data_IF_785686618983
#
_entry.id   IF_785686618983
#
_cell.length_a   1.000
_cell.length_b   1.000
_cell.length_c   1.000
_cell.angle_alpha   90.00
_cell.angle_beta   90.00
_cell.angle_gamma   90.00
#
_symmetry.space_group_name_H-M   'P 1'
#
loop_
_entity.id
_entity.type
_entity.pdbx_description
1 polymer ?
#
# COMPACT_ATOMS: atom_id res chain seq x y z
N UNK A 1 1.27 0.45 -2.17
CA UNK A 1 1.77 -0.74 -2.95
C UNK A 1 0.78 -0.46 -4.61
N UNK A 2 1.41 0.05 -5.72
CA UNK A 2 1.15 -0.44 -6.87
C UNK A 2 1.21 -0.56 -7.59
N UNK A 3 0.30 -1.45 -8.68
CA UNK A 3 0.79 -2.71 -9.68
C UNK A 3 0.11 -1.93 -10.98
N UNK A 4 0.70 -1.85 -12.36
CA UNK A 4 0.29 -2.16 -13.41
C UNK A 4 0.67 -3.41 -14.04
N UNK A 5 -0.66 -3.61 -15.04
CA UNK A 5 -0.44 -5.06 -15.59
C UNK A 5 -0.98 -4.73 -16.94
N UNK A 6 -0.65 -4.60 -18.15
CA UNK A 6 -1.44 -4.29 -19.45
C UNK A 6 -2.99 -3.51 -19.28
N UNK A 7 -3.93 -4.06 -18.88
CA UNK A 7 -5.17 -3.70 -18.90
C UNK A 7 -5.80 -3.27 -17.53
N UNK A 8 -5.18 -3.60 -16.58
CA UNK A 8 -5.63 -2.85 -15.04
C UNK A 8 -4.26 -2.60 -14.28
N UNK A 9 -4.58 -1.74 -13.60
CA UNK A 9 -4.30 -0.98 -11.61
C UNK A 9 -4.60 -1.48 -11.04
N UNK A 10 -3.64 -2.44 -10.23
CA UNK A 10 -4.37 -2.46 -8.46
C UNK A 10 -3.39 -1.56 -7.53
N UNK A 11 -3.98 -1.07 -6.61
CA UNK A 11 -3.80 -0.17 -5.53
C UNK A 11 -3.69 -0.94 -4.43
N UNK A 12 -3.07 -1.18 -3.51
CA UNK A 12 -3.43 -1.39 -2.37
C UNK A 12 -3.86 -0.53 -1.71
N UNK A 13 -3.34 0.98 -1.67
CA UNK A 13 -3.46 2.18 -0.80
C UNK A 13 -4.73 2.97 -0.79
N UNK A 14 -5.39 2.71 -1.95
CA UNK A 14 -6.22 2.84 -1.79
C UNK A 14 -7.72 1.47 -1.88
N UNK A 15 -7.10 0.58 -1.78
CA UNK A 15 -7.97 -0.96 -1.78
C UNK A 15 -8.92 -0.92 -3.31
N UNK A 16 -8.13 -0.23 -4.27
CA UNK A 16 -9.12 -0.16 -5.76
C UNK A 16 -7.80 -1.23 -6.67
N UNK A 17 -9.41 -1.67 -7.10
CA UNK A 17 -8.97 -2.00 -8.66
C UNK A 17 -9.50 -1.67 -9.96
N UNK A 18 -8.59 -1.25 -11.10
CA UNK A 18 -8.92 -0.65 -11.81
C UNK A 18 -8.57 -1.65 -13.44
N UNK A 19 -10.36 -1.77 -14.05
CA UNK A 19 -9.78 -2.34 -15.56
C UNK A 19 -10.11 -1.98 -16.63
N UNK A 20 -9.50 -1.34 -17.85
CA UNK A 20 -9.48 -0.59 -18.56
C UNK A 20 -10.50 0.66 -18.25
N UNK A 21 -10.19 1.85 -17.39
CA UNK A 21 -10.51 2.50 -16.89
C UNK A 21 -11.61 2.66 -16.12
N UNK A 22 -12.05 1.08 -15.60
CA UNK A 22 -12.85 1.38 -14.64
C UNK A 22 -12.73 0.34 -13.56
N UNK A 23 -13.38 1.09 -12.30
CA UNK A 23 -13.54 0.03 -11.13
C UNK A 23 -13.48 -1.07 -11.25
N UNK A 24 -13.17 -2.27 -10.10
CA UNK A 24 -13.76 -3.18 -10.37
C UNK A 24 -14.71 -3.80 -9.10
N UNK A 25 -15.02 -4.14 -8.52
CA UNK A 25 -15.85 -4.31 -6.95
C UNK A 25 -14.81 -5.95 -7.22
N UNK A 26 -14.07 -6.02 -5.64
CA UNK A 26 -13.72 -7.05 -5.25
C UNK A 26 -14.08 -7.33 -4.00
N UNK A 27 -14.53 -8.78 -3.59
CA UNK A 27 -14.96 -8.76 -2.25
C UNK A 27 -13.68 -8.74 -1.30
N UNK A 28 -13.93 -8.14 0.16
CA UNK A 28 -12.92 -7.80 0.66
C UNK A 28 -11.38 -8.87 0.95
N UNK A 29 -12.04 -10.27 1.02
CA UNK A 29 -11.41 -11.23 1.20
C UNK A 29 -10.50 -11.79 -0.64
N UNK A 30 -11.17 -11.46 -1.33
CA UNK A 30 -10.22 -11.63 -2.69
C UNK A 30 -9.54 -10.58 -3.21
N UNK A 31 -9.87 -9.32 -2.74
CA UNK A 31 -8.55 -8.00 -2.44
C UNK A 31 -7.53 -8.54 -2.13
N UNK A 32 -7.67 -9.19 -0.86
CA UNK A 32 -6.43 -9.65 0.29
C UNK A 32 -6.18 -11.04 -0.33
N UNK A 33 -6.43 -11.56 -1.11
CA UNK A 33 -5.75 -12.56 -1.71
C UNK A 33 -5.06 -12.42 -2.68
N UNK A 34 -5.49 -11.40 -3.58
CA UNK A 34 -4.84 -10.49 -5.05
C UNK A 34 -3.80 -9.75 -4.32
N UNK A 35 -3.61 -9.09 -3.32
CA UNK A 35 -2.58 -8.05 -2.47
C UNK A 35 -1.58 -9.16 -1.94
N UNK A 36 -1.96 -10.55 -1.28
CA UNK A 36 -1.14 -11.18 -0.94
C UNK A 36 -0.27 -11.67 -2.16
N UNK A 37 -0.73 -12.28 -3.20
CA UNK A 37 -0.41 -13.11 -4.18
C UNK A 37 0.49 -12.25 -5.12
N UNK A 38 0.67 -11.30 -5.56
CA UNK A 38 1.15 -10.12 -5.89
C UNK A 38 2.12 -9.59 -5.10
N UNK A 39 2.32 -9.56 -3.54
CA UNK A 39 3.53 -9.41 -2.80
C UNK A 39 4.52 -10.51 -2.83
N UNK A 40 4.00 -12.02 -3.11
CA UNK A 40 4.93 -13.37 -2.81
C UNK A 40 5.36 -13.41 -4.72
N UNK A 41 5.20 -12.59 -5.71
CA UNK A 41 5.08 -12.58 -7.23
C UNK A 41 7.01 -12.86 -6.94
N UNK A 42 7.46 -13.80 -7.85
CA UNK A 42 6.29 -14.82 -8.65
C UNK A 42 6.23 -15.95 -7.98
N UNK A 43 6.80 -16.09 -6.89
CA UNK A 43 6.43 -17.08 -5.84
C UNK A 43 4.90 -17.90 -5.57
N UNK A 44 4.93 -19.22 -5.74
CA UNK A 44 3.42 -19.70 -5.02
C UNK A 44 3.39 -19.93 -3.40
N UNK A 45 2.38 -19.80 -3.57
CA UNK A 45 1.66 -19.17 -2.08
C UNK A 45 0.57 -20.72 -1.62
N UNK A 46 1.32 -21.23 -0.60
CA UNK A 46 0.48 -22.95 -0.37
C UNK A 46 -1.03 -22.52 0.43
N UNK A 47 -1.92 -23.44 -0.07
CA UNK A 47 -3.24 -23.17 0.68
C UNK A 47 -3.30 -23.06 1.33
N UNK A 48 -2.65 -23.43 2.47
CA UNK A 48 -1.99 -23.37 3.72
C UNK A 48 -1.48 -22.10 4.18
N UNK A 49 -0.73 -21.52 3.78
CA UNK A 49 -0.59 -20.27 4.05
C UNK A 49 -1.96 -18.74 3.45
N UNK A 50 -2.09 -19.24 2.67
CA UNK A 50 -3.37 -18.51 2.07
C UNK A 50 -4.41 -18.30 3.44
N UNK A 51 -4.79 -19.94 3.45
CA UNK A 51 -5.69 -19.90 4.94
C UNK A 51 -5.55 -19.24 5.86
N UNK A 52 -4.28 -18.96 6.94
CA UNK A 52 -3.71 -18.33 7.73
C UNK A 52 -3.63 -16.79 7.52
N UNK A 53 -3.64 -16.77 6.63
CA UNK A 53 -3.42 -15.23 6.29
C UNK A 53 -4.76 -14.70 5.96
N UNK A 54 -5.58 -15.07 5.35
CA UNK A 54 -7.21 -14.69 5.09
C UNK A 54 -7.79 -15.00 6.24
N UNK A 55 -7.63 -16.33 6.88
CA UNK A 55 -8.57 -16.67 8.05
C UNK A 55 -8.16 -17.27 9.17
N UNK A 56 -7.45 -16.33 10.01
CA UNK A 56 -6.58 -16.52 10.83
C UNK A 56 -7.33 -17.61 11.83
N UNK A 57 -6.95 -18.28 12.74
CA UNK A 57 -7.73 -19.23 13.28
C UNK A 57 -8.86 -19.87 13.24
N UNK A 58 -9.81 -19.69 11.86
CA UNK A 58 -10.55 -19.75 11.52
C UNK A 58 -10.55 -21.40 10.26
N UNK A 59 -11.48 -22.17 10.42
CA UNK A 59 -11.68 -23.26 9.60
C UNK A 59 -12.93 -22.78 8.78
N UNK A 60 -12.47 -22.28 7.29
CA UNK A 60 -13.30 -22.46 6.08
C UNK A 60 -12.92 -23.69 5.24
N UNK A 61 -14.23 -23.97 4.50
CA UNK A 61 -14.34 -25.32 3.42
C UNK A 61 -13.24 -24.94 2.76
N UNK A 62 -12.18 -25.90 1.92
CA UNK A 62 -11.77 -25.64 0.52
C UNK A 62 -12.20 -24.98 -0.79
N UNK A 63 -13.18 -25.09 -0.94
CA UNK A 63 -14.40 -24.56 -1.66
C UNK A 63 -14.56 -22.11 -1.41
N UNK A 64 -14.11 -22.30 -0.21
CA UNK A 64 -14.40 -20.67 -0.05
C UNK A 64 -12.73 -20.59 -1.00
N UNK A 65 -12.22 -20.96 -0.53
CA UNK A 65 -10.66 -20.34 -1.47
C UNK A 65 -11.10 -20.81 -2.78
N UNK A 66 -11.68 -21.45 -3.52
CA UNK A 66 -11.72 -22.05 -4.94
C UNK A 66 -12.56 -20.25 -5.36
N UNK A 67 -14.09 -20.42 -4.79
CA UNK A 67 -14.69 -19.63 -4.82
C UNK A 67 -14.06 -17.96 -4.92
N UNK A 68 -13.23 -17.55 -4.38
CA UNK A 68 -12.38 -16.34 -4.26
C UNK A 68 -11.66 -16.42 -5.89
N UNK A 69 -10.83 -17.31 -5.94
CA UNK A 69 -10.48 -17.68 -7.14
C UNK A 69 -11.04 -17.49 -8.60
N UNK A 70 -12.45 -17.97 -8.21
CA UNK A 70 -13.26 -18.12 -9.19
C UNK A 70 -13.78 -16.03 -9.33
N UNK A 71 -13.81 -15.88 -8.18
CA UNK A 71 -14.14 -13.86 -8.50
C UNK A 71 -13.11 -13.33 -8.95
N UNK A 72 -11.78 -13.61 -8.49
CA UNK A 72 -10.41 -12.93 -9.19
C UNK A 72 -10.52 -13.25 -10.65
N UNK A 73 -10.84 -14.30 -11.10
CA UNK A 73 -10.30 -14.28 -12.22
C UNK A 73 -11.60 -14.11 -12.96
N UNK A 74 -13.11 -13.86 -12.61
CA UNK A 74 -13.99 -13.00 -13.32
C UNK A 74 -13.99 -11.38 -13.39
N UNK A 75 -13.11 -10.98 -12.17
CA UNK A 75 -12.97 -9.54 -12.46
C UNK A 75 -11.74 -8.89 -12.74
N UNK A 76 -10.76 -9.85 -12.95
CA UNK A 76 -9.28 -9.68 -13.42
C UNK A 76 -9.22 -10.24 -15.44
N UNK A 77 -10.97 -10.92 -15.36
CA UNK A 77 -10.82 -11.41 -16.83
C UNK A 77 -9.89 -12.35 -17.36
N UNK A 78 -9.16 -13.10 -15.93
CA UNK A 78 -8.17 -14.33 -16.44
C UNK A 78 -8.72 -15.49 -16.68
N UNK A 79 -8.52 -15.92 -17.65
CA UNK A 79 -8.94 -17.55 -18.23
C UNK A 79 -8.26 -19.02 -17.73
N UNK A 80 -9.02 -19.57 -16.45
CA UNK A 80 -8.54 -20.41 -15.59
C UNK A 80 -8.05 -21.35 -16.61
N UNK A 81 -8.20 -22.05 -17.87
CA UNK A 81 -7.74 -22.84 -18.89
C UNK A 81 -6.18 -22.41 -19.41
N UNK A 82 -6.43 -20.95 -19.23
CA UNK A 82 -4.89 -20.31 -20.18
C UNK A 82 -4.94 -18.89 -18.97
N UNK A 83 -4.33 -19.21 -17.94
CA UNK A 83 -4.12 -18.49 -17.46
C UNK A 83 -2.95 -17.16 -17.69
N UNK A 84 -3.05 -15.96 -17.73
CA UNK A 84 -2.20 -14.82 -17.75
C UNK A 84 -2.16 -14.37 -16.50
N UNK A 85 -2.70 -14.48 -15.47
CA UNK A 85 -2.75 -13.72 -14.10
C UNK A 85 -2.73 -14.63 -13.07
N UNK A 86 -3.52 -15.59 -12.81
CA UNK A 86 -3.40 -16.21 -11.85
C UNK A 86 -2.94 -17.87 -12.33
N UNK A 87 -2.24 -17.95 -11.69
CA UNK A 87 -1.43 -19.49 -12.01
C UNK A 87 -2.30 -20.32 -11.04
N UNK A 88 -2.62 -21.49 -11.22
CA UNK A 88 -3.19 -22.51 -10.28
C UNK A 88 -1.80 -23.39 -10.56
N UNK A 89 -0.80 -23.84 -8.90
CA UNK A 89 0.13 -24.32 -8.37
C UNK A 89 -0.55 -25.85 -8.53
N UNK A 90 -0.86 -26.83 -9.12
CA UNK A 90 -1.48 -28.14 -8.68
C UNK A 90 -1.04 -28.72 -7.56
N UNK A 91 -1.82 -29.14 -6.42
CA UNK A 91 -1.72 -29.59 -5.25
C UNK A 91 -0.89 -28.85 -4.41
N UNK A 92 -0.50 -27.34 -4.91
CA UNK A 92 0.17 -26.91 -3.97
C UNK A 92 -0.38 -25.54 -2.88
N UNK A 93 -0.86 -24.53 -3.90
CA UNK A 93 -1.56 -22.91 -3.84
C UNK A 93 -1.70 -22.61 -5.57
N UNK A 94 -1.65 -21.23 -5.10
CA UNK A 94 -1.59 -20.50 -6.22
C UNK A 94 -0.77 -19.23 -6.67
N UNK A 95 -0.20 -19.10 -7.70
CA UNK A 95 0.46 -17.56 -7.89
C UNK A 95 0.21 -16.81 -8.71
N UNK A 96 1.30 -15.70 -8.78
CA UNK A 96 0.46 -14.44 -9.40
C UNK A 96 2.00 -14.99 -10.43
N UNK A 97 1.30 -14.32 -12.01
CA UNK A 97 2.28 -14.96 -13.10
C UNK A 97 1.91 -13.72 -13.70
N UNK A 98 1.36 -12.69 -14.18
CA UNK A 98 1.02 -11.41 -14.76
C UNK A 98 2.48 -10.66 -14.74
N UNK A 99 3.19 -10.65 -16.40
CA UNK A 99 4.17 -9.47 -16.41
C UNK A 99 3.90 -7.96 -15.39
N UNK A 100 4.64 -7.56 -14.59
CA UNK A 100 3.62 -6.19 -14.65
C UNK A 100 4.87 -5.30 -15.66
N UNK A 101 4.07 -5.04 -16.72
CA UNK A 101 4.24 -3.70 -17.62
C UNK A 101 5.45 -2.92 -16.81
N UNK A 102 6.85 -2.78 -16.75
CA UNK A 102 7.51 -1.83 -15.51
C UNK A 102 6.60 -0.72 -16.06
N UNK A 103 6.29 0.26 -14.25
CA UNK A 103 5.56 1.17 -14.19
C UNK A 103 6.73 2.20 -14.80
N UNK A 104 6.55 2.91 -16.13
CA UNK A 104 6.71 3.92 -16.83
C UNK A 104 6.22 4.71 -15.92
N UNK A 105 7.09 5.82 -15.34
CA UNK A 105 6.92 6.78 -14.30
C UNK A 105 5.95 8.06 -15.10
N UNK A 106 5.14 7.88 -15.16
CA UNK A 106 3.97 9.10 -14.96
C UNK A 106 4.19 9.87 -13.75
N UNK A 107 5.11 11.15 -13.67
CA UNK A 107 5.77 11.69 -12.90
C UNK A 107 5.06 11.14 -11.73
N UNK A 108 6.13 10.31 -10.64
CA UNK A 108 6.40 10.29 -9.23
C UNK A 108 7.24 11.07 -9.28
N UNK A 109 6.68 12.30 -8.80
CA UNK A 109 8.09 13.41 -8.52
C UNK A 109 8.18 12.72 -7.07
N UNK A 110 9.73 12.91 -7.55
CA UNK A 110 10.92 12.14 -7.23
C UNK A 110 11.42 12.85 -6.02
N UNK A 111 10.30 12.01 -4.74
CA UNK A 111 10.61 13.15 -3.57
C UNK A 111 12.21 12.91 -3.04
N UNK A 112 12.44 14.02 -2.64
CA UNK A 112 14.10 13.83 -2.96
C UNK A 112 13.92 13.55 -1.00
N UNK A 113 12.99 12.97 -0.23
CA UNK A 113 12.86 12.52 0.80
C UNK A 113 12.39 11.63 1.27
N UNK A 114 12.69 10.69 2.25
CA UNK A 114 11.75 9.44 2.94
C UNK A 114 11.55 9.90 3.82
N UNK A 115 9.78 9.57 4.55
CA UNK A 115 9.78 10.11 5.25
C UNK A 115 9.05 9.05 6.34
N UNK A 116 9.12 8.99 7.42
CA UNK A 116 8.34 7.90 8.27
C UNK A 116 7.68 8.57 9.53
N UNK A 117 6.94 7.44 10.34
CA UNK A 117 5.95 8.03 11.34
C UNK A 117 6.64 7.01 12.58
N UNK A 118 7.37 7.11 13.64
CA UNK A 118 7.62 6.71 14.48
C UNK A 118 6.70 6.30 15.96
N UNK A 119 6.37 5.07 16.16
CA UNK A 119 5.04 5.02 16.97
C UNK A 119 5.14 3.90 17.88
N UNK A 120 5.79 4.59 19.24
CA UNK A 120 6.59 4.10 20.16
C UNK A 120 7.79 2.97 19.69
N UNK A 121 7.79 1.81 19.43
CA UNK A 121 8.72 1.28 18.92
C UNK A 121 8.95 0.73 17.19
N UNK A 122 7.28 0.94 16.44
CA UNK A 122 7.66 1.04 15.19
C UNK A 122 7.81 2.30 14.61
N UNK A 123 8.44 1.97 13.46
CA UNK A 123 8.91 2.69 12.48
C UNK A 123 7.90 2.19 11.17
N UNK A 124 6.86 3.58 10.48
CA UNK A 124 5.94 3.10 9.45
C UNK A 124 6.39 4.15 8.49
N UNK A 125 7.15 3.61 7.34
CA UNK A 125 7.38 4.07 6.69
C UNK A 125 6.15 4.78 5.42
N UNK A 126 6.40 6.26 5.18
CA UNK A 126 5.22 6.67 4.25
C UNK A 126 5.43 6.91 2.89
N UNK A 127 4.43 6.71 1.84
CA UNK A 127 4.57 6.67 0.53
C UNK A 127 4.74 7.73 0.61
N UNK A 128 5.29 8.39 -0.69
CA UNK A 128 5.61 9.60 -1.52
C UNK A 128 4.52 10.55 -2.08
N UNK A 129 3.13 10.01 -1.91
CA UNK A 129 2.06 10.07 -2.64
C UNK A 129 0.84 10.43 -1.30
N UNK A 130 -0.21 9.57 -0.70
CA UNK A 130 -0.90 9.67 -0.05
C UNK A 130 -0.92 8.71 0.85
N UNK A 131 -0.93 9.09 2.75
CA UNK A 131 -0.83 8.32 3.61
C UNK A 131 -2.33 8.54 4.67
N UNK A 132 -3.06 7.74 4.76
CA UNK A 132 -4.06 7.93 5.77
C UNK A 132 -4.09 7.04 6.79
N UNK A 133 -4.16 7.98 7.76
CA UNK A 133 -4.08 7.66 9.41
C UNK A 133 -5.35 7.26 9.86
N UNK A 134 -6.29 6.38 10.49
CA UNK A 134 -7.34 5.90 11.13
C UNK A 134 -7.59 4.39 11.80
N UNK A 135 -8.52 3.93 11.88
CA UNK A 135 -9.12 3.21 12.42
C UNK A 135 -9.20 2.20 11.24
N UNK A 136 -9.50 2.68 10.59
CA UNK A 136 -10.42 1.34 9.46
C UNK A 136 -8.59 0.59 9.00
N UNK A 137 -8.85 -0.84 8.96
CA UNK A 137 -7.57 -2.05 8.43
C UNK A 137 -6.92 -1.47 7.41
N UNK A 138 -7.57 -0.76 5.95
CA UNK A 138 -6.83 -0.31 5.29
C UNK A 138 -5.85 1.05 5.28
N UNK A 139 -5.97 1.38 6.67
CA UNK A 139 -5.10 2.77 6.53
C UNK A 139 -3.71 2.47 6.53
N UNK A 140 -2.70 2.90 6.09
CA UNK A 140 -1.16 3.09 6.19
C UNK A 140 -0.74 3.10 7.28
N UNK A 141 -1.63 3.98 8.67
CA UNK A 141 -1.40 3.85 9.85
C UNK A 141 -2.60 3.08 10.80
N UNK A 142 -2.86 1.79 10.90
CA UNK A 142 -4.12 1.53 11.91
C UNK A 142 -3.88 1.89 12.95
N UNK A 143 -5.02 2.43 13.91
CA UNK A 143 -4.75 3.10 15.21
C UNK A 143 -6.12 2.29 15.55
N UNK A 144 -6.40 1.26 16.31
CA UNK A 144 -7.52 0.37 16.65
C UNK A 144 -7.69 0.93 18.10
N UNK A 145 -8.39 2.29 17.90
CA UNK A 145 -9.52 2.86 18.74
C UNK A 145 -10.63 3.62 18.75
N UNK A 146 -11.52 3.54 19.58
CA UNK A 146 -12.86 4.15 19.43
C UNK A 146 -13.39 5.46 19.50
N UNK A 147 -11.84 5.92 19.48
CA UNK A 147 -11.53 7.52 19.50
C UNK A 147 -11.46 8.12 18.08
N UNK A 148 -10.98 7.04 17.30
CA UNK A 148 -10.45 7.08 15.89
C UNK A 148 -11.28 7.02 14.92
N UNK A 149 -11.63 7.78 14.12
CA UNK A 149 -12.15 7.78 12.83
C UNK A 149 -11.31 6.80 11.83
N UNK A 150 -12.34 6.09 11.15
CA UNK A 150 -11.75 5.31 10.13
C UNK A 150 -11.27 5.30 8.86
N UNK A 151 -10.92 6.84 8.56
CA UNK A 151 -9.95 7.83 8.05
C UNK A 151 -9.91 9.23 8.71
N UNK A 152 -9.27 9.16 9.80
CA UNK A 152 -9.11 10.32 10.74
C UNK A 152 -8.49 11.25 9.66
N UNK A 153 -7.41 11.40 9.72
CA UNK A 153 -5.99 12.34 9.08
C UNK A 153 -5.73 11.61 7.51
N UNK A 154 -4.94 12.58 6.80
CA UNK A 154 -3.93 12.06 5.74
C UNK A 154 -2.69 12.99 5.77
N UNK A 155 -1.66 12.27 5.42
CA UNK A 155 -0.41 12.93 5.39
C UNK A 155 -0.23 12.80 3.32
N UNK A 156 -0.18 13.71 2.87
CA UNK A 156 0.27 13.75 1.65
C UNK A 156 1.85 14.22 1.79
N UNK A 157 2.43 13.60 0.83
CA UNK A 157 4.09 13.65 0.69
C UNK A 157 4.29 14.56 -0.72
N UNK A 158 5.17 15.22 -1.17
CA UNK A 158 5.58 15.80 -1.97
C UNK A 158 7.19 16.00 -2.56
N UNK A 159 7.15 16.82 -3.73
CA UNK A 159 8.87 17.12 -3.46
C UNK A 159 9.82 18.11 -2.21
N UNK A 160 8.98 18.60 -1.82
CA UNK A 160 9.56 19.88 -0.83
C UNK A 160 8.95 18.92 0.63
N UNK A 161 8.54 18.18 0.82
CA UNK A 161 8.06 18.13 2.39
C UNK A 161 6.60 17.05 1.93
N UNK A 162 6.27 17.26 3.50
CA UNK A 162 4.89 16.16 4.38
C UNK A 162 3.93 17.18 4.64
N UNK A 163 2.50 17.34 4.79
CA UNK A 163 1.60 18.00 4.90
C UNK A 163 0.31 17.11 5.39
N UNK A 164 -0.05 17.11 5.93
CA UNK A 164 -1.58 16.41 7.32
C UNK A 164 -2.52 16.95 7.20
N UNK A 165 -3.84 16.69 7.08
CA UNK A 165 -4.77 17.16 6.74
C UNK A 165 -5.63 15.97 7.76
N UNK A 166 -7.20 16.99 8.27
CA UNK A 166 -7.83 16.22 8.92
C UNK A 166 -8.98 15.89 8.02
N UNK A 167 -9.50 14.81 8.16
CA UNK A 167 -10.27 14.11 6.95
C UNK A 167 -12.17 14.11 7.64
N UNK A 168 -12.47 15.33 8.50
CA UNK A 168 -13.25 15.47 9.57
C UNK A 168 -13.74 14.12 10.36
N UNK A 169 -12.35 14.36 11.39
CA UNK A 169 -12.81 13.13 12.67
C UNK A 169 -13.84 13.94 13.57
N UNK A 170 -13.95 12.28 14.24
CA UNK A 170 -14.98 12.89 15.30
C UNK A 170 -13.80 13.78 16.21
N UNK A 171 -12.76 13.44 16.86
CA UNK A 171 -11.93 14.41 17.62
C UNK A 171 -10.81 15.21 17.02
N UNK A 172 -10.93 15.11 16.45
CA UNK A 172 -9.81 16.14 15.82
C UNK A 172 -7.87 15.40 15.31
N UNK A 173 -7.45 15.99 14.47
CA UNK A 173 -6.29 15.85 14.30
C UNK A 173 -4.79 17.16 14.87
N UNK A 174 -4.35 16.69 16.06
CA UNK A 174 -3.50 17.62 16.43
C UNK A 174 -1.78 17.58 15.81
N UNK A 175 -1.18 18.64 15.89
CA UNK A 175 0.12 18.79 15.46
C UNK A 175 0.80 19.47 16.50
N UNK A 176 2.06 19.06 17.46
CA UNK A 176 2.85 20.18 18.29
C UNK A 176 1.93 20.48 19.06
N UNK A 177 0.98 19.66 19.35
CA UNK A 177 -0.17 19.70 20.51
C UNK A 177 -1.42 20.77 20.59
N UNK A 178 -0.94 21.41 19.20
CA UNK A 178 -2.25 22.29 18.65
C UNK A 178 -3.62 21.16 18.20
N UNK A 179 -4.43 21.85 17.77
CA UNK A 179 -5.73 20.88 17.09
C UNK A 179 -5.50 21.83 15.35
N UNK A 180 -5.69 21.01 14.51
CA UNK A 180 -4.98 21.28 13.01
C UNK A 180 -6.77 21.67 12.71
N UNK A 181 -7.39 23.18 11.73
CA UNK A 181 -8.32 23.32 11.16
C UNK A 181 -8.22 23.11 10.07
N UNK A 182 -6.52 23.51 9.00
CA UNK A 182 -6.32 23.25 7.64
C UNK A 182 -5.29 22.85 7.33
N UNK A 183 -5.00 22.07 6.50
CA UNK A 183 -4.10 21.14 6.10
C UNK A 183 -2.57 21.86 6.52
N UNK A 184 -1.52 20.97 7.65
CA UNK A 184 -0.59 21.65 8.32
C UNK A 184 0.87 20.85 7.81
N UNK A 185 1.97 21.81 7.75
CA UNK A 185 3.08 21.21 7.49
C UNK A 185 3.88 21.06 8.09
N UNK A 186 4.53 19.58 7.62
CA UNK A 186 4.75 18.65 9.06
C UNK A 186 6.77 18.97 8.74
N UNK A 187 7.03 19.09 9.94
CA UNK A 187 8.56 19.19 9.98
C UNK A 187 9.23 18.22 10.72
N UNK A 188 10.64 17.54 10.46
CA UNK A 188 10.96 16.64 11.12
C UNK A 188 11.16 16.38 12.59
N UNK A 189 11.17 15.40 13.32
CA UNK A 189 10.34 15.42 15.11
C UNK A 189 9.52 16.13 15.40
N UNK A 190 8.40 16.53 14.21
CA UNK A 190 6.93 17.07 14.66
C UNK A 190 6.27 15.86 15.19
N UNK A 191 5.47 16.27 16.90
CA UNK A 191 4.89 15.24 17.31
C UNK A 191 3.22 15.55 16.31
N UNK A 192 2.44 14.34 16.00
CA UNK A 192 1.06 14.19 15.35
C UNK A 192 0.40 13.55 16.68
N UNK A 193 -0.68 13.78 17.16
CA UNK A 193 -1.39 13.12 17.98
C UNK A 193 -2.74 12.93 17.98
N UNK A 194 -3.42 11.66 17.79
CA UNK A 194 -5.05 11.37 16.42
C UNK A 194 -5.20 10.47 18.10
N UNK A 195 -6.04 10.31 18.23
CA UNK A 195 -6.85 10.08 19.47
C UNK A 195 -5.73 9.24 20.56
N UNK A 196 -5.81 8.80 21.28
CA UNK A 196 -4.62 8.10 22.11
C UNK A 196 -3.22 7.73 21.72
N UNK A 197 -3.20 7.90 20.31
CA UNK A 197 -1.75 7.67 19.47
C UNK A 197 -1.03 8.79 19.42
N UNK A 198 0.09 8.38 19.80
CA UNK A 198 1.04 9.67 19.90
C UNK A 198 2.71 9.39 19.03
N UNK A 199 2.73 10.09 17.99
CA UNK A 199 3.39 9.74 16.24
C UNK A 199 4.31 10.98 16.30
N UNK A 200 5.92 10.40 15.85
CA UNK A 200 6.77 11.09 15.73
C UNK A 200 6.59 11.61 14.49
N UNK A 201 6.94 12.35 13.01
CA UNK A 201 6.89 12.44 12.05
C UNK A 201 8.71 12.68 11.80
N UNK A 202 9.23 11.99 11.30
CA UNK A 202 10.62 11.81 10.60
C UNK A 202 11.15 12.15 9.64
N UNK A 203 11.74 13.01 8.97
CA UNK A 203 12.28 13.18 7.17
C UNK A 203 13.91 13.13 7.34
N UNK A 204 13.96 12.22 6.44
CA UNK A 204 15.02 12.13 5.60
C UNK A 204 15.21 12.21 4.39
N UNK A 205 16.62 13.17 3.81
CA UNK A 205 17.19 13.38 2.28
C UNK A 205 17.44 12.53 1.95
N UNK A 206 17.02 11.78 0.58
CA UNK A 206 17.63 11.21 -0.06
C UNK A 206 19.18 12.27 -0.77
N UNK A 207 19.76 11.37 -0.28
CA UNK A 207 21.10 12.40 -0.72
C UNK A 207 21.24 11.49 -2.33
N UNK A 208 21.83 12.48 -3.40
CA UNK A 208 21.82 12.10 -4.45
C UNK A 208 22.71 11.35 -5.17
N UNK A 209 22.75 9.85 -5.80
CA UNK A 209 23.79 9.44 -6.05
C UNK A 209 24.69 10.44 -6.53
N UNK A 210 25.78 9.86 -6.32
CA UNK A 210 26.98 10.70 -6.97
C UNK A 210 27.69 10.05 -7.96
N UNK A 211 26.91 10.04 -9.43
CA UNK A 211 27.49 9.83 -10.53
C UNK A 211 29.54 10.19 -10.76
N UNK A 212 30.08 9.02 -10.06
CA UNK A 212 31.36 8.99 -10.31
C UNK A 212 31.42 8.63 -12.08
N UNK A 213 31.53 10.09 -12.94
CA UNK A 213 32.39 10.06 -13.95
C UNK A 213 34.25 9.78 -13.91
N UNK A 214 34.59 8.48 -14.10
CA UNK A 214 35.82 8.39 -14.12
C UNK A 214 36.30 8.65 -15.90
N UNK A 215 36.55 9.75 -16.27
CA UNK A 215 36.93 9.83 -17.82
C UNK A 215 38.00 8.50 -17.91
N UNK A 216 37.96 7.74 -19.24
CA UNK A 216 39.15 7.15 -20.04
C UNK A 216 40.21 8.36 -20.56
N UNK A 217 41.31 8.46 -20.41
CA UNK A 217 41.91 9.29 -21.46
C UNK A 217 42.84 8.00 -22.39
N UNK A 218 42.38 8.28 -23.62
CA UNK A 218 42.93 7.82 -24.67
C UNK A 218 43.23 8.72 -25.35
N UNK A 219 44.45 8.78 -26.88
CA UNK A 219 46.29 8.19 -26.48
C UNK A 219 46.72 9.71 -26.73
N UNK A 220 48.07 9.61 -26.90
CA UNK A 220 48.62 10.39 -27.58
C UNK A 220 49.88 9.54 -28.47
#
# INVERSE_FOLDING_TARGET
>A
MRLAVSDWVFDSDIREVVRKGRAISLSPKAFSLLELLIRRRPKAVSKAEIHEHLWPGTFVSPANLANLVVELRAALGDDARKPRILRTVPRFGYAFSAEAVGSTNAPAVSSTFACRLVWGPREIALDSTENVIGRDSGAVVWIDDASVSRRHARIAVDEDGATIEDLGSKNGTYVRGKRIEKPARLSDRDVIKIGPARMVFRLFRKTGSTASTTGKPEPA
#
